data_IF_048630650907
#
_entry.id   IF_048630650907
#
_cell.length_a   1.000
_cell.length_b   1.000
_cell.length_c   1.000
_cell.angle_alpha   90.00
_cell.angle_beta   90.00
_cell.angle_gamma   90.00
#
_symmetry.space_group_name_H-M   'P 1'
#
loop_
_entity.id
_entity.type
_entity.pdbx_description
1 polymer ?
#
# COMPACT_ATOMS: atom_id res chain seq x y z
N UNK A 1 -3.28 21.04 -13.87
CA UNK A 1 -3.07 19.64 -13.78
C UNK A 1 -1.72 19.24 -13.62
N UNK A 2 -0.77 19.46 -12.82
CA UNK A 2 0.31 18.90 -13.10
C UNK A 2 0.98 17.31 -13.79
N UNK A 3 2.56 17.50 -13.75
CA UNK A 3 2.79 16.17 -14.39
C UNK A 3 2.91 14.91 -13.60
N UNK A 4 2.64 15.49 -12.04
CA UNK A 4 2.88 14.96 -10.84
C UNK A 4 1.33 14.21 -10.51
N UNK A 5 0.09 14.81 -10.97
CA UNK A 5 -0.82 14.74 -10.90
C UNK A 5 -1.54 13.40 -11.51
N UNK A 6 -1.47 13.32 -12.74
CA UNK A 6 -1.08 12.31 -13.87
C UNK A 6 -0.64 11.37 -13.30
N UNK A 7 0.66 11.64 -12.74
CA UNK A 7 1.49 10.41 -12.11
C UNK A 7 0.91 9.74 -11.47
N UNK A 8 0.61 10.06 -10.62
CA UNK A 8 0.09 9.73 -9.05
C UNK A 8 -1.32 9.12 -9.37
N UNK A 9 -2.80 9.59 -9.75
CA UNK A 9 -3.67 9.63 -10.08
C UNK A 9 -3.54 8.15 -11.53
N UNK A 10 -2.61 8.30 -11.97
CA UNK A 10 -2.14 7.06 -13.28
C UNK A 10 -1.87 5.82 -12.19
N UNK A 11 -1.31 5.86 -11.21
CA UNK A 11 -0.81 5.27 -10.25
C UNK A 11 -1.60 4.52 -9.57
N UNK A 12 -2.68 5.25 -8.62
CA UNK A 12 -3.81 5.05 -8.36
C UNK A 12 -4.91 3.91 -9.29
N UNK A 13 -5.20 4.34 -10.27
CA UNK A 13 -5.81 3.80 -10.89
C UNK A 13 -5.49 2.58 -11.42
N UNK A 14 -4.22 2.51 -11.84
CA UNK A 14 -3.82 1.61 -11.98
C UNK A 14 -4.21 -0.17 -10.58
N UNK A 15 -4.07 0.49 -9.60
CA UNK A 15 -4.13 -0.37 -8.75
C UNK A 15 -5.60 -0.78 -8.49
N UNK A 16 -6.41 0.61 -8.31
CA UNK A 16 -7.89 0.38 -8.71
C UNK A 16 -8.15 -1.19 -9.83
N UNK A 17 -7.55 -0.70 -10.68
CA UNK A 17 -8.05 -1.47 -12.02
C UNK A 17 -7.35 -2.93 -11.80
N UNK A 18 -6.33 -3.45 -10.86
CA UNK A 18 -5.74 -4.49 -10.50
C UNK A 18 -6.85 -5.45 -9.69
N UNK A 19 -7.06 -4.50 -8.60
CA UNK A 19 -7.73 -4.84 -7.47
C UNK A 19 -8.85 -5.41 -8.23
N UNK A 20 -9.80 -4.50 -8.80
CA UNK A 20 -10.84 -4.82 -10.18
C UNK A 20 -11.03 -5.93 -10.36
N UNK A 21 -9.83 -5.98 -11.03
CA UNK A 21 -9.79 -7.46 -11.85
C UNK A 21 -9.23 -8.73 -10.56
N UNK A 22 -8.76 -8.67 -10.11
CA UNK A 22 -8.79 -9.32 -9.21
C UNK A 22 -9.50 -10.20 -8.25
N UNK A 23 -11.01 -9.06 -7.95
CA UNK A 23 -12.24 -9.50 -7.27
C UNK A 23 -13.22 -10.59 -8.12
N UNK A 24 -12.92 -9.83 -9.98
CA UNK A 24 -13.84 -10.26 -10.99
C UNK A 24 -12.94 -11.69 -11.16
N UNK A 25 -12.09 -12.17 -11.02
CA UNK A 25 -11.23 -13.08 -11.41
C UNK A 25 -11.52 -14.39 -10.52
N UNK A 26 -11.54 -13.74 -9.39
CA UNK A 26 -12.16 -14.72 -7.81
C UNK A 26 -10.77 -15.79 -8.01
N UNK A 27 -9.34 -15.32 -8.09
CA UNK A 27 -8.10 -15.78 -8.03
C UNK A 27 -7.80 -15.90 -6.72
N UNK A 28 -7.83 -16.91 -5.91
CA UNK A 28 -7.02 -16.64 -4.09
C UNK A 28 -5.41 -16.06 -3.82
N UNK A 29 -5.37 -14.78 -2.93
CA UNK A 29 -4.27 -14.60 -3.22
C UNK A 29 -4.16 -13.48 -4.21
N UNK A 30 -4.81 -13.22 -5.04
CA UNK A 30 -4.44 -12.00 -6.00
C UNK A 30 -4.47 -10.46 -5.90
N UNK A 31 -5.70 -10.34 -5.05
CA UNK A 31 -5.60 -9.05 -4.38
C UNK A 31 -4.49 -8.54 -4.06
N UNK A 32 -4.63 -7.38 -4.13
CA UNK A 32 -3.62 -6.37 -3.38
C UNK A 32 -3.07 -6.67 -1.70
N UNK A 33 -4.55 -6.60 -0.89
CA UNK A 33 -4.94 -6.84 0.31
C UNK A 33 -4.07 -7.92 0.96
N UNK A 34 -4.20 -8.86 -0.40
CA UNK A 34 -3.58 -10.63 0.19
C UNK A 34 -1.84 -10.46 -0.06
N UNK A 35 -1.88 -9.98 -1.36
CA UNK A 35 -0.50 -10.22 -1.63
C UNK A 35 0.58 -9.35 -0.19
N UNK A 36 -0.07 -8.27 0.11
CA UNK A 36 0.60 -7.26 0.98
C UNK A 36 0.65 -7.85 2.04
N UNK A 37 -0.59 -8.73 2.91
CA UNK A 37 -0.65 -9.40 4.27
C UNK A 37 0.33 -10.70 3.26
N UNK A 38 0.77 -10.92 2.72
CA UNK A 38 1.68 -12.45 2.40
C UNK A 38 3.07 -11.92 2.16
N UNK A 39 3.31 -10.89 1.58
CA UNK A 39 4.89 -10.27 1.70
C UNK A 39 5.51 -9.81 3.21
N UNK A 40 4.38 -9.07 3.80
CA UNK A 40 4.64 -8.23 5.07
C UNK A 40 4.13 -9.25 6.31
N UNK A 41 3.33 -10.72 5.82
CA UNK A 41 3.24 -11.28 6.98
C UNK A 41 2.36 -11.07 8.02
N UNK A 42 1.27 -10.07 7.78
CA UNK A 42 0.39 -9.61 8.91
C UNK A 42 -0.76 -10.12 9.06
N UNK A 43 -0.86 -11.71 8.45
CA UNK A 43 -1.64 -12.63 9.05
C UNK A 43 -0.90 -12.93 10.16
N UNK A 44 0.10 -12.87 10.49
CA UNK A 44 0.75 -13.37 12.13
C UNK A 44 0.72 -12.15 13.16
N UNK A 45 1.08 -12.35 14.08
CA UNK A 45 1.05 -11.58 15.81
C UNK A 45 2.57 -10.43 15.12
N UNK A 46 3.76 -11.42 15.47
CA UNK A 46 5.02 -10.40 14.79
C UNK A 46 4.82 -9.88 13.58
N UNK A 47 4.28 -10.11 12.77
CA UNK A 47 4.17 -9.28 11.33
C UNK A 47 3.82 -7.97 10.95
N UNK A 48 2.31 -8.30 12.22
CA UNK A 48 1.33 -7.55 12.03
C UNK A 48 1.93 -6.05 12.90
N UNK A 49 2.66 -6.67 14.33
CA UNK A 49 3.28 -5.86 14.87
C UNK A 49 4.67 -4.81 14.20
N UNK A 50 5.02 -5.84 13.32
CA UNK A 50 6.92 -4.84 12.63
C UNK A 50 6.16 -3.94 11.45
N UNK A 51 5.25 -4.30 10.61
CA UNK A 51 4.35 -3.74 9.81
C UNK A 51 3.80 -2.46 10.47
N UNK A 52 3.55 -2.41 11.44
CA UNK A 52 2.48 -1.51 11.91
C UNK A 52 3.26 -0.07 12.90
N UNK A 53 4.44 -1.10 13.42
CA UNK A 53 5.84 0.11 13.77
C UNK A 53 6.39 0.73 12.78
N UNK A 54 7.01 -0.39 11.63
CA UNK A 54 7.83 0.44 10.37
C UNK A 54 6.54 1.17 9.89
N UNK A 55 5.27 1.25 9.26
CA UNK A 55 4.59 2.10 8.26
C UNK A 55 4.45 3.00 9.60
N UNK A 56 3.79 3.13 11.11
CA UNK A 56 3.95 4.24 11.59
C UNK A 56 5.04 5.35 11.79
N UNK A 57 6.26 4.66 12.34
CA UNK A 57 7.13 4.91 12.13
C UNK A 57 7.98 6.13 10.86
N UNK A 58 8.00 5.16 9.76
CA UNK A 58 8.11 6.16 8.48
C UNK A 58 6.95 7.10 8.22
N UNK A 59 5.70 6.82 8.87
CA UNK A 59 4.74 7.81 8.41
C UNK A 59 5.23 9.17 9.14
N UNK A 60 4.87 9.34 10.19
CA UNK A 60 5.57 10.17 11.24
C UNK A 60 7.04 10.77 10.87
N UNK A 61 8.13 10.79 10.74
CA UNK A 61 9.36 10.62 10.37
C UNK A 61 9.12 11.68 8.82
N UNK A 62 8.14 10.99 7.96
CA UNK A 62 8.41 11.29 6.68
C UNK A 62 7.18 12.96 6.62
N UNK A 63 6.41 12.68 7.71
CA UNK A 63 5.54 14.19 8.12
C UNK A 63 6.55 15.33 8.27
N UNK A 64 7.32 14.96 9.49
CA UNK A 64 8.31 15.71 10.64
C UNK A 64 9.70 16.14 9.24
N UNK A 65 9.21 15.37 8.61
CA UNK A 65 10.85 15.97 7.59
C UNK A 65 10.66 16.70 6.40
N UNK A 66 8.85 16.78 5.88
CA UNK A 66 8.34 17.98 4.80
C UNK A 66 8.44 18.96 5.71
N UNK A 67 7.74 18.85 6.71
CA UNK A 67 7.66 20.25 7.53
C UNK A 67 8.77 20.54 8.45
N UNK A 68 9.94 20.32 8.83
CA UNK A 68 10.99 20.70 8.91
C UNK A 68 11.80 20.75 7.99
N UNK A 69 11.79 20.55 6.71
CA UNK A 69 12.65 20.62 6.04
C UNK A 69 14.10 19.20 5.84
#
# INVERSE_FOLDING_TARGET
MEWYDWLWGGLLGLGLLAEVWALLNRSRGDTLSERTRAWFRTHTRPGRLVFAVAWTGFAGWFLVHILAG
#
